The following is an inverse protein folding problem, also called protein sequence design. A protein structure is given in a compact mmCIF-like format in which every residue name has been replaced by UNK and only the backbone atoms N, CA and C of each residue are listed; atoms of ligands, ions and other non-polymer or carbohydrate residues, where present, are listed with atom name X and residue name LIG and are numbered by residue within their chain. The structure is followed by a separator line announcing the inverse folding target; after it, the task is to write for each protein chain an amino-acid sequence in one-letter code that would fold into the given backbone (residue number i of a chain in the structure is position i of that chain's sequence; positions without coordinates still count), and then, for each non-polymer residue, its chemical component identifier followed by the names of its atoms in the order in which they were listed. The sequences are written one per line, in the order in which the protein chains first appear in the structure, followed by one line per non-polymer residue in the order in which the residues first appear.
data_IF_529471071220
#
_entry.id   IF_529471071220
#
_cell.length_a   1.000
_cell.length_b   1.000
_cell.length_c   1.000
_cell.angle_alpha   90.00
_cell.angle_beta   90.00
_cell.angle_gamma   90.00
#
_symmetry.space_group_name_H-M   'P 1'
#
loop_
_entity.id
_entity.type
_entity.pdbx_description
1 polymer ?
#
# COMPACT_ATOMS: atom_id res chain seq x y z
N UNK A 1 -8.44 21.21 11.13
CA UNK A 1 -8.86 21.59 9.61
C UNK A 1 -9.17 20.40 9.01
N UNK A 2 -9.93 19.84 7.79
CA UNK A 2 -10.30 18.76 7.38
C UNK A 2 -8.77 19.02 6.20
N UNK A 3 -8.45 18.17 5.65
CA UNK A 3 -7.32 18.32 4.79
C UNK A 3 -7.89 18.40 3.62
N UNK A 4 -7.34 19.56 3.09
CA UNK A 4 -7.65 19.42 1.41
C UNK A 4 -7.47 18.28 0.35
N UNK A 5 -8.87 17.77 0.17
CA UNK A 5 -8.63 16.93 -0.77
C UNK A 5 -8.23 17.14 -1.55
N UNK A 6 -7.13 15.85 -2.56
CA UNK A 6 -6.34 15.81 -3.68
C UNK A 6 -6.76 15.19 -4.71
N UNK A 7 -6.80 16.00 -5.84
CA UNK A 7 -6.67 15.25 -7.37
C UNK A 7 -5.84 14.30 -8.04
N UNK A 8 -6.09 12.74 -7.82
CA UNK A 8 -5.14 12.20 -8.38
C UNK A 8 -4.57 12.45 -9.96
N UNK A 9 -4.96 13.14 -10.40
CA UNK A 9 -4.80 13.61 -11.82
C UNK A 9 -3.94 14.51 -11.95
N UNK A 10 -3.61 15.34 -10.82
CA UNK A 10 -2.39 16.51 -10.57
C UNK A 10 -1.66 15.41 -10.02
N UNK A 11 -1.15 14.49 -9.59
CA UNK A 11 -0.30 13.59 -9.43
C UNK A 11 0.72 13.50 -10.56
N UNK A 12 1.88 12.98 -10.25
CA UNK A 12 2.73 13.17 -11.38
C UNK A 12 2.80 11.69 -12.39
N UNK A 13 3.75 12.02 -13.51
CA UNK A 13 3.87 11.09 -13.92
C UNK A 13 5.74 11.55 -14.91
N UNK A 14 6.18 10.52 -14.39
CA UNK A 14 6.72 9.41 -13.77
C UNK A 14 6.11 9.54 -12.02
N UNK A 15 5.82 8.46 -11.55
CA UNK A 15 5.24 8.31 -10.08
C UNK A 15 6.42 9.18 -9.34
N UNK A 16 6.17 9.72 -8.55
CA UNK A 16 6.79 10.50 -7.45
C UNK A 16 6.79 9.73 -6.27
N UNK A 17 7.84 10.17 -5.15
CA UNK A 17 7.94 9.54 -3.58
C UNK A 17 7.59 11.03 -2.54
N UNK A 18 6.27 10.80 -2.42
CA UNK A 18 5.82 11.70 -1.05
C UNK A 18 6.67 11.44 0.76
N UNK A 19 7.21 11.65 1.22
CA UNK A 19 8.04 11.64 2.38
C UNK A 19 7.24 12.50 3.53
N UNK A 20 6.37 13.72 2.89
CA UNK A 20 5.89 14.46 3.98
C UNK A 20 5.06 13.82 5.45
N UNK A 21 4.62 12.72 5.29
CA UNK A 21 4.27 11.72 6.10
C UNK A 21 3.10 12.30 7.61
N UNK A 22 3.10 11.70 8.43
CA UNK A 22 2.28 12.78 9.40
C UNK A 22 0.98 11.78 9.96
N UNK A 23 0.33 11.50 8.98
CA UNK A 23 -0.32 10.12 8.89
C UNK A 23 -0.87 9.02 9.87
N UNK A 24 -1.75 8.75 10.56
CA UNK A 24 -1.48 7.88 11.46
C UNK A 24 -2.09 6.90 10.57
N UNK A 25 -1.29 5.66 10.08
CA UNK A 25 -1.70 4.02 9.38
C UNK A 25 -1.57 3.33 10.97
N UNK A 26 -2.72 2.51 10.27
CA UNK A 26 -2.86 1.01 11.09
C UNK A 26 -3.47 -0.18 10.42
N UNK A 27 -2.82 -1.24 10.72
CA UNK A 27 -3.09 -2.06 9.24
C UNK A 27 -3.54 -3.27 10.82
N UNK A 28 -4.75 -3.95 10.22
CA UNK A 28 -5.32 -4.97 10.92
C UNK A 28 -5.40 -6.21 10.26
N UNK A 29 -5.18 -7.31 10.79
CA UNK A 29 -5.56 -8.34 10.38
C UNK A 29 -5.57 -9.69 11.77
N UNK A 30 -6.20 -10.34 10.98
CA UNK A 30 -6.44 -11.30 12.29
C UNK A 30 -7.47 -10.87 13.67
N UNK A 31 -7.95 -10.18 13.57
CA UNK A 31 -8.91 -9.04 14.36
C UNK A 31 -7.64 -8.44 15.12
N UNK A 32 -6.67 -8.51 15.18
CA UNK A 32 -5.12 -7.24 15.65
C UNK A 32 -4.50 -6.59 14.75
N UNK A 33 -3.73 -5.71 15.51
CA UNK A 33 -3.65 -4.58 15.30
C UNK A 33 -1.74 -5.05 14.41
N UNK A 34 -1.33 -5.50 13.12
CA UNK A 34 -0.25 -5.98 13.00
C UNK A 34 0.65 -4.86 12.38
N UNK A 35 0.36 -3.46 12.16
CA UNK A 35 1.36 -2.61 11.82
C UNK A 35 0.76 -0.99 12.02
N UNK A 36 2.08 0.11 12.24
CA UNK A 36 1.34 0.83 12.61
C UNK A 36 2.62 2.06 13.06
N UNK A 37 1.77 3.20 12.31
CA UNK A 37 2.90 3.99 12.26
C UNK A 37 2.64 5.63 11.62
N UNK A 38 3.39 6.36 11.95
CA UNK A 38 3.04 8.17 11.64
C UNK A 38 4.24 8.14 10.06
N UNK A 39 5.14 7.35 10.19
CA UNK A 39 6.48 7.87 8.84
C UNK A 39 6.06 7.18 7.88
N UNK A 40 4.95 6.84 7.49
CA UNK A 40 4.26 6.54 6.12
C UNK A 40 4.71 7.27 5.10
N UNK A 41 5.14 6.50 3.99
CA UNK A 41 5.55 7.17 3.01
C UNK A 41 4.62 7.06 1.36
N UNK A 42 4.14 7.99 0.60
CA UNK A 42 3.34 8.25 -0.38
C UNK A 42 4.40 7.82 -1.84
N UNK A 43 3.44 6.78 -2.59
CA UNK A 43 4.14 7.22 -4.08
C UNK A 43 2.43 7.46 -4.91
N UNK A 44 3.13 8.31 -5.47
CA UNK A 44 1.94 9.49 -5.95
C UNK A 44 2.10 9.32 -7.81
N UNK A 45 1.06 8.93 -8.58
CA UNK A 45 1.04 8.56 -9.87
C UNK A 45 -0.03 9.13 -10.43
N UNK A 46 0.16 9.83 -11.30
CA UNK A 46 -1.12 10.13 -11.99
C UNK A 46 -2.34 9.30 -11.91
N UNK A 47 -3.86 9.82 -12.13
CA UNK A 47 -4.77 8.70 -12.21
C UNK A 47 -4.91 7.85 -11.27
N UNK A 48 -3.76 7.13 -10.07
CA UNK A 48 -3.69 6.20 -9.03
C UNK A 48 -4.10 6.73 -7.98
N UNK A 49 -4.57 6.36 -7.30
CA UNK A 49 -5.00 6.60 -5.52
C UNK A 49 -3.80 6.20 -4.91
N UNK A 50 -2.79 6.87 -3.98
CA UNK A 50 -1.62 7.22 -3.40
C UNK A 50 -1.49 5.38 -2.84
N UNK A 51 0.05 4.58 -3.53
CA UNK A 51 0.24 3.73 -2.52
C UNK A 51 1.23 4.23 -1.31
N UNK A 52 1.11 3.62 -0.52
CA UNK A 52 1.18 3.73 0.94
C UNK A 52 2.43 2.70 1.57
N UNK A 53 3.26 3.25 1.57
CA UNK A 53 4.41 2.03 2.22
C UNK A 53 4.81 2.34 3.36
N UNK A 54 5.08 1.27 4.40
CA UNK A 54 4.94 1.48 5.96
C UNK A 54 6.38 1.01 6.35
N UNK A 55 7.21 1.59 7.23
CA UNK A 55 8.78 0.74 7.45
C UNK A 55 8.70 -0.56 7.59
N UNK A 56 9.17 -1.70 7.73
CA UNK A 56 9.72 -2.64 7.93
C UNK A 56 9.06 -2.78 9.34
N UNK A 57 10.29 -1.98 10.22
CA UNK A 57 9.87 -2.19 11.35
C UNK A 57 8.48 -1.46 12.36
N UNK A 58 7.69 -1.06 11.48
CA UNK A 58 6.31 -0.96 11.81
C UNK A 58 5.46 -2.13 11.96
N UNK A 59 5.99 -3.07 11.04
CA UNK A 59 5.27 -4.35 11.00
C UNK A 59 5.52 -5.48 12.33
N UNK A 60 4.73 -5.91 13.17
CA UNK A 60 4.48 -6.84 14.40
C UNK A 60 5.47 -7.96 14.09
N UNK A 61 6.65 -8.17 14.98
CA UNK A 61 7.41 -9.11 14.10
C UNK A 61 6.89 -10.59 14.05
N UNK A 62 7.40 -11.19 12.89
CA UNK A 62 6.80 -12.50 12.20
C UNK A 62 5.33 -12.50 11.64
N UNK A 63 5.19 -11.71 11.27
CA UNK A 63 3.74 -11.22 10.57
C UNK A 63 3.93 -10.96 9.07
N UNK A 64 5.46 -10.32 8.63
CA UNK A 64 5.76 -10.53 7.26
C UNK A 64 6.73 -11.65 6.85
N UNK A 65 6.17 -12.31 6.12
CA UNK A 65 7.05 -13.80 5.81
C UNK A 65 6.89 -13.76 4.33
N UNK A 66 8.62 -13.92 3.78
CA UNK A 66 8.84 -14.52 2.81
C UNK A 66 7.79 -14.89 1.82
N UNK A 67 7.09 -14.75 0.31
CA UNK A 67 5.79 -14.95 -0.02
C UNK A 67 6.21 -17.01 -0.44
N UNK A 68 5.09 -17.55 -0.13
CA UNK A 68 5.83 -19.14 -0.68
C UNK A 68 5.91 -18.77 -2.27
N UNK A 69 5.30 -18.34 -2.71
CA UNK A 69 4.86 -17.95 -4.21
C UNK A 69 6.16 -16.60 -4.82
N UNK A 70 7.40 -17.37 -4.58
CA UNK A 70 8.32 -16.02 -4.84
C UNK A 70 9.00 -15.38 -5.81
N UNK A 71 7.84 -15.51 -6.83
CA UNK A 71 7.99 -15.14 -8.48
C UNK A 71 8.27 -12.84 -8.05
N UNK A 72 9.16 -12.78 -8.74
CA UNK A 72 9.25 -11.03 -8.54
C UNK A 72 8.75 -10.61 -9.89
N UNK A 73 8.13 -8.82 -9.41
CA UNK A 73 7.69 -8.30 -10.62
C UNK A 73 8.37 -7.31 -10.64
N UNK A 74 8.79 -6.51 -11.84
CA UNK A 74 9.89 -5.52 -12.20
C UNK A 74 8.61 -4.29 -12.48
N UNK A 75 8.87 -3.18 -11.82
CA UNK A 75 8.41 -1.91 -12.43
C UNK A 75 9.31 -1.32 -13.17
N UNK A 76 8.86 -0.37 -13.93
CA UNK A 76 9.91 0.03 -15.28
C UNK A 76 10.44 1.61 -14.22
N UNK A 77 9.89 2.07 -13.28
CA UNK A 77 10.09 3.80 -12.25
C UNK A 77 10.66 3.11 -11.55
N UNK A 78 10.59 1.53 -10.37
CA UNK A 78 11.09 1.61 -9.12
C UNK A 78 11.83 0.16 -8.89
N UNK A 79 11.60 -0.27 -9.95
CA UNK A 79 13.13 -1.53 -9.96
C UNK A 79 11.92 -2.76 -9.68
N UNK A 80 12.98 -4.00 -9.21
CA UNK A 80 12.24 -5.09 -8.74
C UNK A 80 11.93 -5.80 -7.51
N UNK A 81 10.41 -5.79 -7.52
CA UNK A 81 9.82 -6.04 -6.26
C UNK A 81 9.89 -7.29 -5.69
N UNK A 82 10.18 -7.99 -4.22
CA UNK A 82 10.19 -9.14 -3.53
C UNK A 82 8.51 -8.93 -3.05
N UNK A 83 8.00 -9.57 -2.51
CA UNK A 83 6.70 -10.51 -2.09
C UNK A 83 6.83 -11.19 -0.84
N UNK A 84 5.83 -10.37 0.00
CA UNK A 84 5.98 -11.30 1.92
C UNK A 84 4.11 -11.53 1.74
N UNK A 85 4.30 -12.83 2.70
CA UNK A 85 3.27 -13.20 2.97
C UNK A 85 2.57 -12.75 4.45
N UNK A 86 1.39 -12.49 4.67
CA UNK A 86 0.79 -11.96 5.57
C UNK A 86 0.77 -13.00 6.41
N UNK A 87 1.26 -13.70 7.77
CA UNK A 87 1.01 -14.61 8.69
C UNK A 87 0.18 -14.22 10.20
N UNK A 88 -0.70 -14.40 10.20
CA UNK A 88 -1.27 -13.67 11.73
C UNK A 88 -2.38 -15.09 12.18
N UNK A 89 -1.89 -15.81 13.30
CA UNK A 89 -2.70 -16.48 14.39
C UNK A 89 -3.01 -17.73 12.84
N UNK A 90 -1.53 -18.15 12.69
CA UNK A 90 -2.19 -19.45 11.60
C UNK A 90 -2.47 -19.30 10.47
N UNK A 91 -3.26 -18.21 9.77
CA UNK A 91 -3.73 -17.50 8.61
C UNK A 91 -2.81 -16.85 7.78
N UNK A 92 -2.51 -17.23 6.64
CA UNK A 92 -1.25 -16.79 5.50
C UNK A 92 -2.11 -16.22 4.58
N UNK A 93 -2.15 -14.76 4.09
CA UNK A 93 -2.86 -13.76 2.96
C UNK A 93 -1.48 -14.01 2.09
N UNK A 94 -2.16 -14.78 0.92
CA UNK A 94 -0.61 -14.76 0.17
C UNK A 94 -0.35 -13.73 -0.80
N UNK A 95 0.64 -13.04 -0.66
CA UNK A 95 1.22 -11.99 -1.63
C UNK A 95 0.61 -10.73 -1.32
N UNK A 96 0.14 -10.78 -0.05
CA UNK A 96 -0.52 -9.74 0.79
C UNK A 96 0.70 -8.45 0.48
N UNK A 97 1.71 -8.29 0.88
CA UNK A 97 2.50 -6.93 0.86
C UNK A 97 3.87 -7.42 -0.47
N UNK A 98 4.51 -6.33 -0.40
CA UNK A 98 5.77 -6.00 -1.28
C UNK A 98 6.45 -5.56 -0.70
N UNK A 99 8.20 -5.20 -1.19
CA UNK A 99 8.75 -4.41 -0.99
C UNK A 99 9.90 -4.10 -2.29
N UNK A 100 10.60 -3.11 -2.17
CA UNK A 100 11.72 -3.12 -3.22
C UNK A 100 12.81 -3.03 -2.79
N UNK A 101 13.51 -3.93 -2.44
CA UNK A 101 14.96 -4.31 -1.87
C UNK A 101 16.25 -3.28 -2.42
N UNK A 102 15.92 -3.11 -3.37
CA UNK A 102 17.08 -2.56 -3.91
C UNK A 102 16.34 -1.19 -5.50
N UNK A 103 15.00 -0.46 -4.64
CA UNK A 103 15.07 0.28 -5.60
C UNK A 103 15.76 1.33 -6.54
N UNK A 104 14.93 1.97 -8.01
CA UNK A 104 15.85 2.69 -8.68
C UNK A 104 16.31 3.77 -8.09
N UNK A 105 17.38 4.81 -8.11
CA UNK A 105 17.64 5.91 -7.16
C UNK A 105 16.25 6.66 -6.79
N UNK A 106 15.45 7.57 -7.70
CA UNK A 106 14.55 8.20 -7.55
C UNK A 106 13.46 7.68 -6.26
N UNK A 107 13.72 6.15 -6.21
CA UNK A 107 12.57 5.67 -5.01
C UNK A 107 13.36 4.80 -3.79
N UNK A 108 14.81 5.59 -3.63
CA UNK A 108 15.59 5.12 -2.51
C UNK A 108 14.84 5.15 -1.33
N UNK A 109 14.15 5.92 -1.60
CA UNK A 109 13.30 6.42 0.07
C UNK A 109 12.36 5.54 0.80
N UNK A 110 11.96 3.79 -0.52
CA UNK A 110 10.88 3.27 0.28
C UNK A 110 12.06 1.30 -0.04
N UNK A 111 13.34 1.90 0.20
CA UNK A 111 14.22 0.45 0.30
C UNK A 111 13.85 -0.17 1.35
N UNK A 112 13.64 0.38 2.78
CA UNK A 112 13.56 -0.24 3.88
C UNK A 112 11.79 -0.40 4.66
N UNK A 113 10.61 0.05 3.18
CA UNK A 113 9.52 0.12 3.40
C UNK A 113 8.78 -0.91 2.50
N UNK A 114 7.74 -1.29 3.43
CA UNK A 114 6.83 -2.59 2.74
C UNK A 114 5.00 -1.44 2.08
N UNK A 115 4.79 -1.99 1.04
CA UNK A 115 3.19 -1.51 1.14
C UNK A 115 2.52 -2.77 1.40
N UNK A 116 1.45 -2.85 0.97
CA UNK A 116 -0.19 -3.81 1.43
C UNK A 116 -1.20 -3.38 0.71
N UNK A 117 -1.35 -5.05 0.27
CA UNK A 117 -2.70 -4.67 -0.70
C UNK A 117 -4.10 -4.98 0.25
N UNK A 118 -4.46 -3.67 0.04
CA UNK A 118 -5.90 -3.38 1.05
C UNK A 118 -6.79 -4.68 0.79
N UNK A 119 -7.10 -4.88 -0.75
CA UNK A 119 -8.11 -6.17 -1.17
C UNK A 119 -7.72 -7.42 -0.51
N UNK A 120 -6.73 -7.67 -0.36
CA UNK A 120 -6.09 -8.71 0.24
C UNK A 120 -6.38 -8.99 1.88
N UNK A 121 -6.72 -7.90 2.65
CA UNK A 121 -6.12 -7.90 4.02
C UNK A 121 -8.13 -7.44 3.85
N UNK A 122 -8.98 -6.66 3.59
CA UNK A 122 -10.17 -6.38 4.19
C UNK A 122 -10.98 -7.54 4.38
N UNK A 123 -11.28 -7.40 5.42
CA UNK A 123 -12.57 -8.96 5.86
C UNK A 123 -11.86 -10.25 5.91
N UNK A 124 -10.46 -10.48 5.62
CA UNK A 124 -10.00 -11.38 5.66
C UNK A 124 -10.70 -12.45 7.06
N UNK A 125 -10.56 -12.57 8.04
CA UNK A 125 -10.34 -13.15 9.26
C UNK A 125 -11.83 -12.64 9.88
N UNK A 126 -11.87 -11.33 10.13
CA UNK A 126 -12.57 -10.36 10.68
C UNK A 126 -13.20 -9.21 10.18
N UNK A 127 -14.63 -8.79 10.16
CA UNK A 127 -14.63 -7.50 9.71
C UNK A 127 -14.07 -6.32 9.49
N UNK A 128 -13.29 -5.83 10.98
CA UNK A 128 -12.80 -4.83 11.27
C UNK A 128 -11.12 -5.31 10.22
N UNK A 129 -10.78 -6.30 9.89
CA UNK A 129 -9.99 -6.12 9.20
C UNK A 129 -9.42 -4.97 7.91
N UNK A 130 -8.25 -4.64 7.82
CA UNK A 130 -8.12 -3.55 6.78
C UNK A 130 -7.05 -2.30 7.21
N UNK A 131 -7.18 -1.45 6.08
CA UNK A 131 -6.08 -0.76 6.33
C UNK A 131 -6.81 0.43 6.78
N UNK A 132 -6.39 1.07 7.55
CA UNK A 132 -7.07 2.59 7.94
C UNK A 132 -6.02 4.07 8.18
N UNK A 133 -6.46 5.18 7.38
CA UNK A 133 -5.79 6.27 7.58
C UNK A 133 -6.50 7.16 8.24
N UNK A 134 -5.45 8.00 9.05
CA UNK A 134 -6.18 8.59 10.68
C UNK A 134 -7.88 8.38 11.06
N UNK A 135 -7.96 6.64 10.91
CA UNK A 135 -9.03 6.28 11.47
C UNK A 135 -9.70 5.96 10.37
N UNK A 136 -9.60 6.49 9.38
CA UNK A 136 -10.62 6.07 8.14
C UNK A 136 -10.17 4.75 7.41
N UNK A 137 -11.22 3.88 7.38
CA UNK A 137 -11.06 2.32 6.53
C UNK A 137 -10.67 3.12 5.12
N UNK A 138 -9.96 2.44 4.59
CA UNK A 138 -8.89 2.33 3.27
C UNK A 138 -10.13 1.47 2.36
N UNK A 139 -10.57 2.54 0.88
CA UNK A 139 -10.77 1.27 0.02
C UNK A 139 -9.93 0.91 -1.03
N UNK A 140 -9.67 -0.49 -0.92
CA UNK A 140 -8.69 -0.90 -2.29
C UNK A 140 -8.96 -0.12 -3.80
N UNK A 141 -8.77 -0.07 -4.49
CA UNK A 141 -8.09 0.56 -5.83
C UNK A 141 -8.93 -0.76 -6.75
N UNK A 142 -9.83 -0.30 -7.24
CA UNK A 142 -10.12 -1.45 -8.46
C UNK A 142 -9.20 -2.30 -8.95
N UNK A 143 -9.41 -3.48 -9.56
CA UNK A 143 -8.91 -4.20 -10.86
C UNK A 143 -7.72 -5.32 -10.39
N UNK A 144 -7.82 -5.17 -8.61
CA UNK A 144 -6.71 -6.49 -8.30
C UNK A 144 -5.21 -6.69 -8.38
N UNK A 145 -4.64 -5.97 -9.43
CA UNK A 145 -3.55 -5.95 -9.67
C UNK A 145 -2.80 -3.78 -9.07
N UNK A 146 -3.64 -3.42 -8.43
CA UNK A 146 -3.27 -2.08 -8.33
C UNK A 146 -3.25 -1.86 -6.64
N UNK A 147 -2.29 -1.08 -5.75
CA UNK A 147 -2.13 -1.39 -4.31
C UNK A 147 -2.48 0.10 -4.03
N UNK A 148 -3.02 1.28 -4.71
CA UNK A 148 -3.26 2.25 -4.28
C UNK A 148 -4.38 2.46 -3.36
N UNK A 149 -4.43 3.02 -2.33
CA UNK A 149 -5.49 3.56 -1.34
C UNK A 149 -6.67 4.38 -0.95
N UNK A 150 -7.66 4.41 -1.50
CA UNK A 150 -8.69 5.41 -1.65
C UNK A 150 -9.11 5.98 -0.09
N UNK A 151 -9.35 7.23 0.36
CA UNK A 151 -9.70 7.52 1.54
C UNK A 151 -10.24 9.11 1.16
N UNK A 152 -10.93 9.49 2.05
CA UNK A 152 -11.49 10.88 1.67
C UNK A 152 -10.43 12.13 1.28
N UNK A 153 -9.33 11.91 1.63
CA UNK A 153 -8.17 12.52 1.22
C UNK A 153 -8.25 13.11 -0.25
N UNK A 154 -8.43 11.94 -1.46
CA UNK A 154 -8.17 11.49 -2.51
C UNK A 154 -9.62 11.54 -3.45
N UNK A 155 -9.43 12.43 -4.52
CA UNK A 155 -10.72 12.29 -5.54
C UNK A 155 -10.23 11.63 -7.10
N UNK A 156 -10.84 10.60 -7.25
CA UNK A 156 -10.84 10.12 -8.58
C UNK A 156 -11.35 11.04 -9.85
N UNK A 157 -11.29 10.61 -11.12
CA UNK A 157 -11.36 9.23 -11.01
C UNK A 157 -10.42 8.40 -10.90
N UNK A 158 -10.78 7.08 -10.32
CA UNK A 158 -9.52 6.25 -10.19
C UNK A 158 -9.04 5.21 -11.31
N UNK A 159 -7.98 4.89 -11.57
CA UNK A 159 -7.32 3.92 -12.85
C UNK A 159 -7.90 2.31 -11.82
N UNK A 160 -8.31 1.77 -12.58
CA UNK A 160 -8.55 0.26 -11.90
C UNK A 160 -10.03 -0.27 -13.02
N UNK A 161 -10.50 0.69 -12.58
CA UNK A 161 -11.98 -0.20 -13.76
C UNK A 161 -11.57 -0.56 -14.83
N UNK A 162 -13.17 -1.30 -15.18
CA UNK A 162 -12.88 -1.66 -16.70
C UNK A 162 -12.77 -0.82 -17.95
N UNK A 163 -11.75 -0.70 -18.66
CA UNK A 163 -12.26 0.71 -19.50
C UNK A 163 -10.88 2.01 -19.44
N UNK A 164 -10.63 1.65 -18.31
CA UNK A 164 -9.58 2.43 -17.61
C UNK A 164 -7.26 2.24 -18.37
N UNK A 165 -7.67 1.52 -19.09
CA UNK A 165 -6.32 0.83 -19.08
C UNK A 165 -5.16 1.64 -19.82
N UNK A 166 -5.46 2.94 -20.09
CA UNK A 166 -5.10 3.90 -20.68
C UNK A 166 -4.72 4.92 -20.30
N UNK A 167 -5.08 4.88 -19.17
CA UNK A 167 -5.35 6.41 -17.79
C UNK A 167 -3.84 6.48 -17.67
#
# INVERSE_FOLDING_TARGET
MPAQTESVWDYPRPPAVDTSGGEHVVIRAGGQTIAETVAAIRVLETSHPPTYYLPLGAFVTGVLQPARDNRRTTCEFKGSATYFDLVVDGTRLSRAAWTYPDPTPAFREIADYAAVMPSAIDGATDPADGCYVDGERVQPQEGGFYGGWITSRVRGPFKGAAGTQGW
#
